data_IF_873526062926
#
_entry.id   IF_873526062926
#
_cell.length_a   1.000
_cell.length_b   1.000
_cell.length_c   1.000
_cell.angle_alpha   90.00
_cell.angle_beta   90.00
_cell.angle_gamma   90.00
#
_symmetry.space_group_name_H-M   'P 1'
#
loop_
_entity.id
_entity.type
_entity.pdbx_description
1 polymer ?
#
# COMPACT_ATOMS: atom_id res chain seq x y z
N UNK A 1 62.14 30.56 -68.41
CA UNK A 1 60.88 31.27 -67.44
C UNK A 1 59.80 30.45 -68.05
N UNK A 2 59.28 29.75 -66.91
CA UNK A 2 58.58 28.93 -66.87
C UNK A 2 57.04 29.33 -66.69
N UNK A 3 55.72 28.63 -67.00
CA UNK A 3 54.66 28.24 -66.00
C UNK A 3 53.97 27.53 -67.38
N UNK A 4 53.24 26.49 -66.84
CA UNK A 4 52.12 25.93 -67.49
C UNK A 4 50.66 26.64 -67.97
N UNK A 5 50.37 25.81 -68.96
CA UNK A 5 48.83 26.16 -69.50
C UNK A 5 47.96 24.85 -69.43
N UNK A 6 46.43 25.41 -68.59
CA UNK A 6 45.51 24.54 -68.67
C UNK A 6 44.15 25.41 -68.35
N UNK A 7 42.95 25.69 -69.47
CA UNK A 7 42.51 25.66 -69.95
C UNK A 7 41.05 25.65 -69.30
N UNK A 8 40.19 26.85 -69.79
CA UNK A 8 38.92 26.56 -69.00
C UNK A 8 37.71 26.29 -70.27
N UNK A 9 36.95 25.68 -69.92
CA UNK A 9 35.56 25.59 -70.79
C UNK A 9 34.20 25.44 -69.65
N UNK A 10 33.44 26.65 -70.19
CA UNK A 10 32.06 26.96 -69.54
C UNK A 10 31.49 26.10 -71.07
N UNK A 11 30.04 25.34 -70.50
CA UNK A 11 29.24 25.35 -71.64
C UNK A 11 27.83 25.10 -70.75
N UNK A 12 26.85 25.83 -70.91
CA UNK A 12 25.34 25.31 -70.78
C UNK A 12 24.55 24.02 -71.52
N UNK A 13 23.44 23.46 -70.91
CA UNK A 13 22.51 22.84 -71.47
C UNK A 13 21.44 22.60 -70.39
N UNK A 14 20.13 23.44 -71.23
CA UNK A 14 18.73 22.83 -70.15
C UNK A 14 18.42 21.42 -70.17
N UNK A 15 17.91 20.89 -68.80
CA UNK A 15 16.98 19.80 -69.39
C UNK A 15 16.80 19.72 -67.96
N UNK A 16 15.27 20.32 -67.78
CA UNK A 16 14.07 20.02 -67.36
C UNK A 16 13.85 18.90 -66.97
N UNK A 17 14.13 17.64 -65.85
CA UNK A 17 13.62 16.48 -66.05
C UNK A 17 12.98 16.46 -64.34
N UNK A 18 11.55 16.05 -63.95
CA UNK A 18 10.50 16.33 -63.20
C UNK A 18 10.67 14.97 -62.33
N UNK A 19 11.90 14.88 -61.66
CA UNK A 19 11.59 13.93 -60.15
C UNK A 19 11.50 15.33 -59.02
N UNK A 20 10.29 15.97 -59.22
CA UNK A 20 10.70 15.93 -57.77
C UNK A 20 9.25 14.93 -57.13
N UNK A 21 10.40 13.73 -56.69
CA UNK A 21 9.77 12.48 -56.22
C UNK A 21 9.46 13.56 -54.91
N UNK A 22 8.25 13.20 -54.43
CA UNK A 22 7.70 13.48 -53.07
C UNK A 22 8.78 12.40 -52.57
N UNK A 23 9.42 12.66 -51.68
CA UNK A 23 10.02 11.77 -50.17
C UNK A 23 8.80 11.47 -49.32
N UNK A 24 8.26 10.51 -49.95
CA UNK A 24 7.31 9.10 -49.72
C UNK A 24 7.53 9.48 -48.00
N UNK A 25 6.78 9.49 -46.98
CA UNK A 25 7.02 9.82 -45.79
C UNK A 25 7.62 8.38 -45.45
N UNK A 26 8.99 8.30 -44.48
CA UNK A 26 9.59 7.61 -44.40
C UNK A 26 9.72 6.57 -43.21
N UNK A 27 8.32 5.59 -42.89
CA UNK A 27 7.85 4.93 -42.26
C UNK A 27 8.45 3.77 -42.25
N UNK A 28 9.49 2.91 -43.32
CA UNK A 28 10.20 1.54 -43.64
C UNK A 28 11.65 1.75 -43.07
N UNK A 29 12.27 2.80 -41.85
CA UNK A 29 13.77 2.39 -41.75
C UNK A 29 13.33 1.57 -40.79
N UNK A 30 13.76 0.32 -41.06
CA UNK A 30 14.05 -0.85 -39.85
C UNK A 30 14.92 -0.15 -38.77
N UNK A 31 14.53 -0.81 -37.44
CA UNK A 31 15.05 0.14 -36.62
C UNK A 31 16.24 -0.83 -36.36
N UNK A 32 17.76 -0.39 -35.86
CA UNK A 32 18.87 -0.77 -35.68
C UNK A 32 18.73 -1.19 -34.38
N UNK A 33 19.80 -2.07 -34.27
CA UNK A 33 20.44 -2.17 -32.75
C UNK A 33 20.89 -0.88 -32.31
N UNK A 34 21.42 -0.09 -32.98
CA UNK A 34 21.87 1.21 -32.16
C UNK A 34 20.82 2.11 -31.71
N UNK A 35 19.60 2.51 -32.12
CA UNK A 35 18.55 3.29 -32.12
C UNK A 35 17.97 2.84 -30.95
N UNK A 36 18.17 1.51 -30.68
CA UNK A 36 17.60 0.41 -29.60
C UNK A 36 18.33 0.70 -28.14
N UNK A 37 19.75 1.10 -28.22
CA UNK A 37 20.98 1.72 -27.14
C UNK A 37 20.64 3.30 -27.11
N UNK A 38 19.88 4.15 -28.29
CA UNK A 38 19.65 5.59 -28.00
C UNK A 38 18.52 5.57 -26.93
N UNK A 39 17.37 4.56 -26.87
CA UNK A 39 16.16 4.05 -26.08
C UNK A 39 16.41 4.36 -24.79
N UNK A 40 17.30 3.28 -24.81
CA UNK A 40 17.79 2.62 -23.64
C UNK A 40 18.31 3.85 -22.44
N UNK A 41 19.61 4.17 -23.37
CA UNK A 41 20.09 5.45 -22.73
C UNK A 41 18.77 6.96 -22.05
N UNK A 42 17.87 7.17 -22.91
CA UNK A 42 17.23 7.80 -22.64
C UNK A 42 16.06 7.90 -21.62
N UNK A 43 16.06 6.25 -21.83
CA UNK A 43 15.44 5.84 -19.99
C UNK A 43 16.05 5.64 -19.16
N UNK A 44 17.27 5.64 -19.07
CA UNK A 44 18.30 5.85 -17.48
C UNK A 44 18.87 7.04 -17.52
N UNK A 45 19.07 7.82 -18.84
CA UNK A 45 19.01 9.63 -18.06
C UNK A 45 17.81 9.94 -17.34
N UNK A 46 16.57 9.36 -18.06
CA UNK A 46 15.50 9.86 -17.53
C UNK A 46 15.12 9.20 -15.85
N UNK A 47 15.44 8.08 -16.09
CA UNK A 47 14.89 7.13 -14.74
C UNK A 47 15.66 7.25 -13.41
N UNK A 48 17.14 6.82 -13.91
CA UNK A 48 18.22 6.58 -12.81
C UNK A 48 18.11 4.95 -12.85
N UNK A 49 18.96 4.19 -11.66
CA UNK A 49 19.15 3.25 -11.51
C UNK A 49 18.47 2.42 -10.29
N UNK A 50 17.73 3.58 -9.33
CA UNK A 50 17.26 3.21 -7.85
C UNK A 50 16.05 3.93 -7.84
N UNK A 51 15.28 3.95 -8.99
CA UNK A 51 13.96 4.67 -8.82
C UNK A 51 13.17 4.41 -8.32
N UNK A 52 12.69 3.25 -8.23
CA UNK A 52 11.78 2.13 -7.22
C UNK A 52 12.22 2.05 -5.79
N UNK A 53 13.24 2.30 -5.43
CA UNK A 53 13.15 2.83 -4.00
C UNK A 53 13.09 4.28 -3.55
N UNK A 54 13.04 5.40 -4.31
CA UNK A 54 12.63 6.42 -4.28
C UNK A 54 11.39 6.29 -4.37
N UNK A 55 10.95 6.12 -5.56
CA UNK A 55 9.18 6.13 -5.58
C UNK A 55 8.79 5.61 -4.53
N UNK A 56 8.75 4.17 -4.06
CA UNK A 56 8.09 3.94 -2.65
C UNK A 56 8.21 4.57 -2.12
N UNK A 57 9.30 4.92 -1.66
CA UNK A 57 9.47 5.78 -0.62
C UNK A 57 8.94 6.95 -0.69
N UNK A 58 8.53 8.10 -2.07
CA UNK A 58 8.25 9.28 -2.00
C UNK A 58 6.33 8.91 -1.55
N UNK A 59 6.27 7.70 -2.43
CA UNK A 59 4.52 7.27 -2.15
C UNK A 59 3.97 7.12 -0.97
N UNK A 60 4.88 6.37 -0.51
CA UNK A 60 4.53 5.98 1.57
C UNK A 60 4.39 7.16 2.00
N UNK A 61 5.46 8.55 2.05
CA UNK A 61 5.56 9.93 2.64
C UNK A 61 4.40 10.73 2.07
N UNK A 62 3.92 10.59 0.66
CA UNK A 62 3.10 11.22 0.02
C UNK A 62 1.62 11.25 0.44
N UNK A 63 1.09 9.95 0.05
CA UNK A 63 0.25 9.15 0.21
C UNK A 63 -0.31 7.84 1.59
N UNK A 64 0.44 7.50 1.84
CA UNK A 64 0.37 6.27 2.63
C UNK A 64 0.06 6.71 3.81
N UNK A 65 1.19 7.47 4.66
CA UNK A 65 1.15 7.89 5.69
C UNK A 65 0.04 8.43 6.13
N UNK A 66 -0.70 8.99 4.98
CA UNK A 66 -2.18 10.09 5.43
C UNK A 66 -3.05 9.01 5.60
N UNK A 67 -3.38 8.34 4.54
CA UNK A 67 -4.43 7.07 4.05
C UNK A 67 -4.48 6.48 6.16
N UNK A 68 -3.00 5.98 6.54
CA UNK A 68 -3.36 5.43 7.41
C UNK A 68 -3.66 6.22 8.50
N UNK A 69 -3.50 7.36 8.90
CA UNK A 69 -4.04 8.61 9.83
C UNK A 69 -5.44 9.04 9.69
N UNK A 70 -6.10 8.73 7.98
CA UNK A 70 -7.59 8.50 8.21
C UNK A 70 -8.55 7.48 8.56
N UNK A 71 -7.20 6.32 8.24
CA UNK A 71 -8.16 4.99 8.67
C UNK A 71 -8.70 5.17 10.51
N UNK A 72 -7.53 5.87 11.15
CA UNK A 72 -7.68 5.63 12.64
C UNK A 72 -7.81 6.98 13.24
N UNK A 73 -8.76 8.22 12.67
CA UNK A 73 -8.59 8.92 12.57
C UNK A 73 -9.63 9.71 14.10
N UNK A 74 -10.34 8.68 14.23
CA UNK A 74 -11.09 9.09 15.55
C UNK A 74 -10.63 8.43 17.30
N UNK A 75 -10.75 8.99 17.90
CA UNK A 75 -10.28 8.35 18.83
C UNK A 75 -11.21 8.97 20.69
N UNK A 76 -12.49 8.31 20.76
CA UNK A 76 -13.38 8.49 21.49
C UNK A 76 -13.09 7.97 22.95
N UNK A 77 -13.34 8.51 23.66
CA UNK A 77 -13.14 8.10 25.09
C UNK A 77 -14.04 8.71 25.93
N UNK A 78 -14.95 8.03 26.50
CA UNK A 78 -16.23 7.66 27.60
C UNK A 78 -15.77 8.06 28.61
N UNK A 79 -15.90 8.69 29.69
CA UNK A 79 -15.26 9.04 31.44
C UNK A 79 -17.10 9.09 31.60
N UNK A 80 -17.19 7.67 32.12
CA UNK A 80 -18.79 7.94 33.31
C UNK A 80 -18.11 8.12 34.53
N UNK A 81 -18.76 9.24 35.36
CA UNK A 81 -18.36 9.15 37.26
C UNK A 81 -19.42 7.96 37.74
N UNK A 82 -18.82 6.95 37.89
CA UNK A 82 -18.47 5.62 38.98
C UNK A 82 -19.42 5.86 40.13
N UNK A 83 -20.51 5.98 39.66
CA UNK A 83 -21.24 5.88 41.24
C UNK A 83 -21.32 6.65 42.06
N UNK A 84 -21.62 8.21 41.92
CA UNK A 84 -21.70 8.99 43.30
C UNK A 84 -23.09 8.79 43.59
N UNK A 85 -24.18 8.40 43.12
CA UNK A 85 -25.53 8.61 43.77
C UNK A 85 -26.45 10.03 43.84
N UNK A 86 -25.54 10.52 43.19
CA UNK A 86 -26.32 11.92 43.19
C UNK A 86 -26.90 12.07 41.73
N UNK A 87 -27.78 13.22 41.70
CA UNK A 87 -29.01 13.27 41.09
C UNK A 87 -27.84 14.76 39.58
N UNK A 88 -26.47 14.56 39.79
CA UNK A 88 -25.63 15.58 39.19
C UNK A 88 -24.34 14.07 38.56
N UNK A 89 -24.65 13.18 38.83
CA UNK A 89 -23.95 12.10 38.31
C UNK A 89 -23.90 12.53 35.94
N UNK A 90 -22.35 13.04 36.28
CA UNK A 90 -22.26 13.53 35.06
C UNK A 90 -21.06 12.26 34.01
N UNK A 91 -22.00 12.11 32.42
CA UNK A 91 -20.71 11.66 31.85
C UNK A 91 -20.14 12.32 31.01
N UNK A 92 -18.75 12.60 30.72
CA UNK A 92 -17.95 13.30 29.95
C UNK A 92 -17.71 12.43 29.07
N UNK A 93 -17.80 12.35 27.82
CA UNK A 93 -16.67 12.49 26.09
C UNK A 93 -15.73 13.06 25.59
N UNK A 94 -14.36 11.98 25.51
CA UNK A 94 -13.31 13.25 24.83
C UNK A 94 -13.74 12.43 24.03
N UNK A 95 -13.23 13.64 22.75
CA UNK A 95 -13.27 12.91 21.06
C UNK A 95 -11.71 13.86 20.75
N UNK A 96 -10.85 13.27 20.15
CA UNK A 96 -9.74 13.53 19.74
C UNK A 96 -9.96 13.15 17.88
N UNK A 97 -9.75 14.16 17.49
CA UNK A 97 -9.56 13.92 15.62
C UNK A 97 -8.55 14.50 15.69
N UNK A 98 -7.79 13.50 14.68
CA UNK A 98 -6.20 13.58 14.35
C UNK A 98 -6.68 13.96 12.12
N UNK A 99 -5.98 15.25 12.58
CA UNK A 99 -5.95 15.56 10.71
C UNK A 99 -5.07 15.41 9.48
N UNK A 100 -4.54 16.26 9.19
CA UNK A 100 -3.28 16.17 8.17
C UNK A 100 -1.90 16.24 9.02
N UNK A 101 -1.50 15.30 8.39
CA UNK A 101 0.44 15.58 8.74
C UNK A 101 1.27 16.54 8.11
N UNK A 102 1.92 17.04 8.50
CA UNK A 102 2.91 17.94 8.29
C UNK A 102 4.43 17.28 8.37
N UNK A 103 4.91 16.87 7.17
CA UNK A 103 6.87 16.68 7.25
C UNK A 103 7.17 17.75 6.61
N UNK A 104 8.28 18.15 7.97
CA UNK A 104 9.12 19.06 7.62
C UNK A 104 10.68 18.71 6.85
N UNK A 105 11.50 19.19 6.50
CA UNK A 105 12.58 18.85 6.04
C UNK A 105 13.99 18.32 7.16
N UNK A 106 14.45 17.55 7.36
CA UNK A 106 15.42 17.25 8.23
C UNK A 106 16.37 18.08 8.74
N UNK A 107 15.90 17.95 10.43
CA UNK A 107 16.17 18.86 11.40
C UNK A 107 16.73 17.97 12.63
N UNK A 108 17.73 19.03 13.15
CA UNK A 108 18.18 18.36 14.65
C UNK A 108 17.65 20.15 15.13
N UNK A 109 17.24 19.33 16.61
CA UNK A 109 17.73 20.13 18.07
C UNK A 109 18.68 20.11 18.50
N UNK A 110 19.75 21.48 18.83
CA UNK A 110 21.50 21.06 19.32
C UNK A 110 20.82 21.09 20.59
N UNK A 111 22.03 20.93 21.68
CA UNK A 111 22.14 21.18 22.99
C UNK A 111 21.37 22.15 23.99
N UNK A 112 21.91 23.78 22.90
CA UNK A 112 21.45 24.49 23.02
C UNK A 112 19.94 25.15 22.89
N UNK A 113 19.11 23.78 22.27
CA UNK A 113 17.76 24.44 21.78
C UNK A 113 17.30 24.96 20.85
N UNK A 114 18.64 25.28 19.90
CA UNK A 114 18.38 25.61 18.36
C UNK A 114 17.97 24.47 17.71
N UNK A 115 17.14 24.51 16.67
CA UNK A 115 16.89 24.08 15.45
C UNK A 115 17.97 24.15 14.42
N UNK A 116 18.60 23.56 13.70
CA UNK A 116 18.85 23.76 12.52
C UNK A 116 18.97 22.57 11.50
N UNK A 117 19.01 22.90 10.12
CA UNK A 117 19.26 21.70 9.26
C UNK A 117 20.32 20.84 9.08
N UNK A 118 19.80 19.52 9.03
CA UNK A 118 21.06 18.57 9.08
C UNK A 118 21.39 18.39 7.64
N UNK A 119 22.71 18.26 7.15
CA UNK A 119 22.95 17.73 5.59
C UNK A 119 23.49 16.25 6.10
N UNK A 120 23.11 15.30 4.44
CA UNK A 120 23.55 14.09 5.16
C UNK A 120 25.39 13.61 5.80
N UNK A 121 26.00 14.40 4.98
CA UNK A 121 27.42 14.17 5.66
C UNK A 121 27.70 14.58 6.58
N UNK A 122 27.00 15.62 7.40
CA UNK A 122 27.16 15.89 8.73
C UNK A 122 26.40 14.86 9.37
N UNK A 123 25.64 14.39 8.97
CA UNK A 123 24.64 13.43 9.85
C UNK A 123 25.40 12.10 9.89
N UNK A 124 26.11 11.58 8.74
CA UNK A 124 27.51 10.62 8.49
C UNK A 124 28.68 10.95 9.97
N UNK A 125 29.16 12.07 9.57
CA UNK A 125 30.07 12.39 10.63
C UNK A 125 29.93 12.34 11.96
N UNK A 126 28.62 12.91 12.40
CA UNK A 126 28.38 13.56 13.83
C UNK A 126 27.88 12.23 14.12
N UNK A 127 27.59 10.67 13.58
CA UNK A 127 27.04 10.02 13.85
C UNK A 127 24.99 9.87 14.03
N UNK A 128 24.33 10.87 13.71
CA UNK A 128 23.11 11.56 13.67
C UNK A 128 22.20 10.31 12.91
N UNK A 129 20.85 10.60 13.20
CA UNK A 129 19.76 9.85 12.23
C UNK A 129 19.49 10.57 11.37
N UNK A 130 19.48 11.11 10.01
CA UNK A 130 18.99 12.05 9.09
C UNK A 130 17.05 11.49 8.73
N UNK A 131 17.00 12.32 10.04
CA UNK A 131 15.78 12.77 9.90
C UNK A 131 14.77 13.61 9.99
N UNK A 132 13.40 13.79 9.68
CA UNK A 132 12.44 15.09 9.37
C UNK A 132 11.23 15.13 10.61
N UNK A 133 11.32 16.25 11.47
CA UNK A 133 9.97 16.03 12.42
C UNK A 133 8.84 16.01 11.65
N UNK A 134 8.23 15.26 12.26
CA UNK A 134 6.46 14.90 11.65
C UNK A 134 5.53 15.46 13.04
N UNK A 135 4.63 16.22 12.18
CA UNK A 135 3.41 16.74 13.13
C UNK A 135 2.17 16.22 12.63
N UNK A 136 1.19 16.57 13.32
CA UNK A 136 -0.17 16.30 12.84
C UNK A 136 -1.09 17.29 13.21
N UNK A 137 -2.29 17.94 12.42
CA UNK A 137 -2.98 18.22 13.03
C UNK A 137 -3.67 17.36 14.30
N UNK A 138 -4.59 18.21 15.06
CA UNK A 138 -5.10 17.36 16.30
C UNK A 138 -6.43 18.25 16.76
N UNK A 139 -7.35 17.77 16.70
CA UNK A 139 -8.85 18.46 17.42
C UNK A 139 -9.51 17.86 18.26
N UNK A 140 -9.25 18.70 19.29
CA UNK A 140 -10.07 18.00 20.91
C UNK A 140 -11.06 18.79 20.95
N UNK A 141 -12.49 17.80 21.17
CA UNK A 141 -13.67 18.07 21.78
C UNK A 141 -14.07 17.51 22.90
N UNK A 142 -14.90 18.43 23.56
CA UNK A 142 -15.42 17.87 25.53
C UNK A 142 -16.53 17.90 24.87
N UNK A 143 -17.40 16.24 25.58
CA UNK A 143 -18.86 16.64 25.38
C UNK A 143 -19.06 16.50 26.80
N UNK A 144 -20.08 16.50 27.37
CA UNK A 144 -20.70 16.96 28.57
C UNK A 144 -22.28 16.16 28.18
N UNK A 145 -22.58 14.69 28.63
CA UNK A 145 -23.58 13.55 28.48
C UNK A 145 -24.40 13.85 29.87
N UNK A 146 -26.14 14.45 29.63
CA UNK A 146 -26.85 14.71 30.86
C UNK A 146 -27.86 13.60 30.30
N UNK A 147 -28.87 12.80 31.18
CA UNK A 147 -30.11 12.04 30.52
C UNK A 147 -31.20 12.80 30.19
N UNK A 148 -31.59 12.33 29.09
CA UNK A 148 -33.36 13.67 28.62
C UNK A 148 -33.57 13.52 29.25
N UNK A 149 -34.64 14.69 29.77
CA UNK A 149 -35.90 14.30 30.71
C UNK A 149 -36.87 14.22 29.88
N UNK A 150 -36.53 14.33 28.39
CA UNK A 150 -37.97 13.97 27.74
C UNK A 150 -37.59 12.52 26.71
N UNK A 151 -36.83 12.32 26.69
CA UNK A 151 -35.90 10.76 25.80
C UNK A 151 -36.76 9.74 26.87
N UNK A 152 -36.12 8.54 26.14
CA UNK A 152 -36.30 7.08 26.75
C UNK A 152 -35.18 7.18 27.85
N UNK A 153 -35.13 5.93 29.04
CA UNK A 153 -34.65 5.74 30.12
C UNK A 153 -32.87 5.29 29.04
N UNK A 154 -32.48 5.79 29.71
CA UNK A 154 -30.82 6.19 28.66
C UNK A 154 -30.40 6.63 27.36
N UNK A 155 -30.98 7.54 27.26
CA UNK A 155 -31.19 8.30 26.21
C UNK A 155 -30.26 9.47 26.80
N UNK A 156 -28.96 9.78 26.52
CA UNK A 156 -28.01 11.07 26.48
C UNK A 156 -27.81 11.97 25.55
N UNK A 157 -28.24 13.26 26.06
CA UNK A 157 -27.71 14.33 25.33
C UNK A 157 -26.46 14.72 25.49
N UNK A 158 -25.70 15.17 24.58
CA UNK A 158 -24.20 15.99 24.50
C UNK A 158 -24.11 16.78 24.22
N UNK A 159 -23.50 17.59 25.25
CA UNK A 159 -23.53 18.89 25.10
C UNK A 159 -22.49 19.68 25.16
N UNK A 160 -21.73 20.79 24.19
CA UNK A 160 -20.57 20.93 24.35
C UNK A 160 -19.89 21.49 25.26
N UNK A 161 -18.86 21.04 26.55
CA UNK A 161 -18.40 21.83 27.87
C UNK A 161 -18.12 23.23 27.15
N UNK A 162 -17.36 23.34 26.18
CA UNK A 162 -17.01 24.51 25.65
C UNK A 162 -17.39 25.16 23.46
N UNK A 163 -18.06 26.04 23.52
CA UNK A 163 -18.93 26.56 22.46
C UNK A 163 -17.92 27.47 21.78
N UNK A 164 -15.94 27.24 21.95
CA UNK A 164 -15.25 28.02 22.22
C UNK A 164 -15.08 28.33 20.27
N UNK A 165 -15.15 28.94 19.98
CA UNK A 165 -14.40 28.98 18.08
C UNK A 165 -13.37 27.66 18.10
N UNK A 166 -13.60 26.64 17.00
CA UNK A 166 -12.42 26.05 16.93
C UNK A 166 -10.91 26.98 16.95
N UNK A 167 -10.36 27.50 17.62
CA UNK A 167 -8.62 27.55 17.60
C UNK A 167 -8.11 26.83 16.56
N UNK A 168 -7.33 27.26 15.70
CA UNK A 168 -6.72 26.49 14.85
C UNK A 168 -6.27 25.09 15.14
N UNK A 169 -6.14 23.84 14.81
CA UNK A 169 -6.33 22.97 14.46
C UNK A 169 -4.69 22.78 15.27
N UNK A 170 -4.34 22.47 16.51
CA UNK A 170 -2.92 22.74 16.69
C UNK A 170 -2.12 21.84 16.45
N UNK A 171 -0.68 22.35 15.57
CA UNK A 171 0.05 21.38 14.83
C UNK A 171 0.81 20.32 16.01
N UNK A 172 0.71 19.29 16.05
CA UNK A 172 1.45 18.75 16.94
C UNK A 172 2.79 18.02 17.16
N UNK A 173 3.94 18.28 17.25
CA UNK A 173 4.80 17.11 17.12
C UNK A 173 4.62 15.82 17.56
N UNK A 174 4.89 14.38 16.74
CA UNK A 174 4.29 13.56 16.77
C UNK A 174 5.66 12.61 17.03
N UNK A 175 6.62 13.04 15.89
CA UNK A 175 7.97 12.43 16.07
C UNK A 175 9.12 12.67 15.07
N UNK A 176 10.00 11.60 14.52
CA UNK A 176 10.76 12.13 13.31
C UNK A 176 10.84 10.45 12.24
N UNK A 177 10.60 10.86 11.02
CA UNK A 177 10.90 9.83 10.33
C UNK A 177 12.43 9.97 9.80
N UNK A 178 12.91 8.96 9.61
CA UNK A 178 14.20 8.81 8.70
C UNK A 178 13.91 9.29 7.04
N UNK A 179 14.40 10.36 6.71
CA UNK A 179 14.74 10.33 4.93
C UNK A 179 15.07 9.44 4.27
N UNK A 180 15.30 8.85 3.36
CA UNK A 180 15.74 8.30 2.26
C UNK A 180 16.63 9.46 1.51
N UNK A 181 17.63 9.43 1.13
CA UNK A 181 18.64 10.28 0.75
C UNK A 181 18.15 10.08 -0.90
N UNK A 182 18.00 11.35 -1.73
CA UNK A 182 17.83 11.88 -2.91
C UNK A 182 16.31 11.34 -3.68
N UNK A 183 15.38 11.20 -2.06
CA UNK A 183 13.68 11.24 -2.18
C UNK A 183 13.73 12.95 -2.44
N UNK A 184 12.02 13.30 -3.07
CA UNK A 184 11.56 14.28 -2.77
C UNK A 184 11.56 15.17 -1.12
N UNK A 185 11.73 14.71 -0.03
CA UNK A 185 12.07 14.80 0.91
C UNK A 185 13.04 15.56 1.40
N UNK A 186 13.99 14.56 0.30
CA UNK A 186 15.96 15.24 1.22
C UNK A 186 16.26 16.19 0.63
N UNK A 187 16.97 16.98 1.72
CA UNK A 187 17.94 18.39 0.99
C UNK A 187 18.34 18.41 -0.47
N UNK A 188 19.18 17.10 -0.87
CA UNK A 188 19.88 17.02 -1.52
C UNK A 188 18.96 16.58 -3.42
N UNK A 189 17.70 16.64 -2.88
CA UNK A 189 16.61 16.71 -4.22
C UNK A 189 17.09 17.72 -5.25
N UNK A 190 16.99 17.33 -6.41
CA UNK A 190 17.11 18.39 -7.33
C UNK A 190 18.36 19.26 -7.57
N UNK A 191 19.30 18.95 -6.76
CA UNK A 191 20.45 19.51 -6.57
C UNK A 191 21.22 19.37 -7.77
N UNK A 192 21.92 20.48 -8.01
CA UNK A 192 22.87 20.31 -9.52
C UNK A 192 24.40 19.62 -9.00
N UNK A 193 24.92 19.64 -9.54
CA UNK A 193 26.42 18.86 -9.54
C UNK A 193 27.42 19.68 -8.71
N UNK A 194 27.61 21.12 -9.22
CA UNK A 194 28.17 21.94 -8.79
C UNK A 194 27.57 22.56 -7.02
N UNK A 195 26.70 22.74 -6.73
CA UNK A 195 26.08 22.21 -5.34
C UNK A 195 26.26 21.48 -4.72
N UNK A 196 26.16 20.39 -5.32
CA UNK A 196 26.55 18.95 -4.33
C UNK A 196 28.06 18.82 -3.94
N UNK A 197 29.13 19.26 -4.97
CA UNK A 197 30.21 19.44 -4.42
C UNK A 197 30.32 20.54 -3.61
N UNK A 198 29.97 21.45 -3.39
CA UNK A 198 29.62 22.51 -1.92
C UNK A 198 29.38 21.94 -1.23
N UNK A 199 28.47 21.19 -0.96
CA UNK A 199 28.06 20.41 0.22
C UNK A 199 29.14 19.08 0.38
N UNK A 200 29.99 18.80 -0.29
CA UNK A 200 30.42 17.77 -0.16
C UNK A 200 29.69 16.32 -0.54
N UNK A 201 28.76 16.58 -1.47
CA UNK A 201 28.03 15.07 -1.82
C UNK A 201 28.30 14.32 -3.32
N UNK A 202 28.54 13.67 -3.76
CA UNK A 202 29.14 12.40 -4.36
C UNK A 202 27.91 13.04 -5.72
N UNK A 203 28.48 13.23 -6.76
CA UNK A 203 26.96 13.46 -8.23
C UNK A 203 26.61 12.02 -8.46
N UNK A 204 27.52 11.55 -8.32
CA UNK A 204 27.24 9.97 -8.47
C UNK A 204 26.81 8.74 -7.69
N UNK A 205 26.36 9.81 -6.42
CA UNK A 205 25.79 8.63 -5.35
C UNK A 205 24.18 8.93 -5.75
N UNK A 206 23.59 7.53 -5.87
CA UNK A 206 22.32 7.49 -6.60
C UNK A 206 21.14 7.93 -5.19
N UNK A 207 21.61 7.59 -4.44
CA UNK A 207 21.05 7.62 -2.78
C UNK A 207 19.93 6.26 -3.00
N UNK A 208 18.86 6.60 -2.35
CA UNK A 208 17.89 5.44 -1.63
C UNK A 208 18.49 4.54 -1.05
N UNK A 209 18.57 5.03 0.38
CA UNK A 209 18.99 4.42 1.72
C UNK A 209 19.23 5.49 2.53
N UNK A 210 19.23 5.37 3.51
CA UNK A 210 18.94 5.68 4.85
C UNK A 210 20.54 5.74 6.02
N UNK A 211 20.43 7.33 6.32
CA UNK A 211 21.62 7.22 7.60
C UNK A 211 20.97 6.89 9.19
N UNK A 212 21.59 6.09 9.49
CA UNK A 212 20.84 6.02 11.02
C UNK A 212 21.87 5.91 12.03
N UNK A 213 22.45 6.74 12.68
CA UNK A 213 23.28 6.66 14.03
C UNK A 213 24.36 6.74 13.06
N UNK A 214 25.03 7.57 11.73
CA UNK A 214 26.03 8.24 10.99
C UNK A 214 26.07 6.70 9.97
N UNK A 215 25.34 5.79 10.14
CA UNK A 215 25.75 4.52 9.47
C UNK A 215 24.63 4.77 8.20
N UNK A 216 24.95 4.00 7.12
CA UNK A 216 24.08 4.05 5.66
C UNK A 216 23.27 2.63 5.97
N UNK A 217 22.57 2.69 5.50
CA UNK A 217 21.04 1.52 5.85
C UNK A 217 20.42 1.36 4.37
N UNK A 218 20.55 -0.01 4.18
CA UNK A 218 19.06 0.09 2.79
C UNK A 218 18.51 -0.99 3.20
N UNK A 219 17.32 -1.11 2.49
CA UNK A 219 15.98 -2.27 2.68
C UNK A 219 15.88 -2.67 1.29
N UNK A 220 16.20 -4.31 1.64
CA UNK A 220 16.09 -4.88 0.55
C UNK A 220 14.48 -5.28 0.28
N UNK A 221 14.27 -5.47 -0.96
CA UNK A 221 13.05 -6.02 -1.06
C UNK A 221 12.87 -7.34 -0.98
N UNK A 222 11.68 -7.56 -0.12
CA UNK A 222 11.33 -8.87 0.18
C UNK A 222 10.39 -9.82 -1.02
N UNK A 223 10.54 -10.86 -1.29
CA UNK A 223 9.61 -11.23 -2.36
C UNK A 223 8.67 -12.16 -1.38
N UNK A 224 7.21 -12.39 -2.11
CA UNK A 224 6.46 -13.06 -1.15
C UNK A 224 4.97 -13.30 -2.33
N UNK A 225 4.25 -14.68 -2.05
CA UNK A 225 3.64 -14.87 -2.98
C UNK A 225 2.37 -13.73 -2.85
N UNK A 226 1.50 -13.34 -3.91
CA UNK A 226 0.70 -12.83 -4.30
C UNK A 226 -0.43 -12.67 -3.27
N UNK A 227 -1.33 -11.95 -2.83
CA UNK A 227 -2.52 -11.50 -2.28
C UNK A 227 -3.36 -11.67 -3.22
N UNK A 228 -4.66 -11.65 -3.08
CA UNK A 228 -5.91 -11.38 -3.43
C UNK A 228 -6.33 -12.95 -4.58
N UNK A 229 -5.63 -13.50 -4.82
CA UNK A 229 -5.14 -14.69 -5.46
C UNK A 229 -5.52 -16.27 -5.03
N UNK A 230 -6.34 -16.87 -5.54
CA UNK A 230 -7.14 -18.38 -5.16
C UNK A 230 -5.52 -19.04 -5.74
N UNK A 231 -5.10 -19.83 -4.74
CA UNK A 231 -3.88 -20.77 -5.17
C UNK A 231 -4.59 -22.60 -4.55
N UNK A 232 -4.31 -23.46 -5.20
CA UNK A 232 -4.78 -24.41 -5.19
C UNK A 232 -3.57 -25.70 -5.21
N UNK A 233 -3.35 -26.25 -3.98
CA UNK A 233 -2.01 -27.03 -3.52
C UNK A 233 -2.10 -28.46 -3.97
N UNK A 234 -2.09 -29.28 -4.74
CA UNK A 234 -2.23 -30.96 -4.33
C UNK A 234 -1.09 -31.88 -3.16
N UNK A 235 -1.50 -32.01 -2.36
CA UNK A 235 -0.95 -32.17 -1.26
C UNK A 235 -0.72 -34.31 -1.54
N UNK A 236 0.73 -34.42 -1.10
CA UNK A 236 0.44 -35.83 -1.40
C UNK A 236 0.22 -36.23 0.34
N UNK A 237 0.27 -37.64 0.24
CA UNK A 237 0.32 -38.67 1.26
C UNK A 237 1.40 -38.23 1.83
N UNK A 238 1.99 -38.43 3.79
CA UNK A 238 0.87 -38.57 4.35
C UNK A 238 -0.22 -37.88 4.90
N UNK A 239 -0.13 -36.41 4.05
CA UNK A 239 -1.62 -35.70 4.22
C UNK A 239 -2.66 -36.05 4.60
N UNK A 240 -3.06 -35.85 5.46
CA UNK A 240 -4.73 -36.57 5.56
C UNK A 240 -5.77 -34.95 4.29
N UNK A 241 -5.33 -34.38 3.88
CA UNK A 241 -5.70 -33.37 2.75
C UNK A 241 -5.14 -33.96 1.41
N UNK A 242 -5.99 -33.80 0.45
CA UNK A 242 -5.63 -34.04 -1.08
C UNK A 242 -5.43 -32.82 -2.10
N UNK A 243 -6.08 -32.16 -1.38
CA UNK A 243 -6.06 -30.41 -2.41
C UNK A 243 -6.44 -29.56 -1.08
N UNK A 244 -5.58 -28.43 -0.83
CA UNK A 244 -5.20 -27.04 -0.41
C UNK A 244 -5.65 -26.25 -1.45
N UNK A 245 -7.00 -25.30 -1.20
CA UNK A 245 -6.78 -23.99 -1.66
C UNK A 245 -6.60 -23.48 -0.80
N UNK A 246 -5.91 -21.88 -0.92
CA UNK A 246 -5.62 -21.06 -0.28
C UNK A 246 -5.48 -19.57 -1.09
N UNK A 247 -6.07 -18.48 0.20
CA UNK A 247 -6.63 -16.98 0.00
C UNK A 247 -6.19 -16.22 1.23
N UNK A 248 -4.92 -15.72 0.22
CA UNK A 248 -4.86 -14.62 0.65
C UNK A 248 -5.16 -13.41 0.87
N UNK A 249 -5.98 -12.89 1.61
CA UNK A 249 -6.74 -11.87 1.37
C UNK A 249 -6.02 -10.23 2.12
N UNK A 250 -5.76 -9.38 1.12
CA UNK A 250 -5.30 -7.86 1.55
C UNK A 250 -6.09 -6.89 1.27
N UNK A 251 -6.54 -5.88 1.22
CA UNK A 251 -7.11 -5.00 1.49
C UNK A 251 -5.83 -3.66 0.97
N UNK A 252 -6.68 -3.11 -0.16
CA UNK A 252 -5.89 -2.54 -1.46
C UNK A 252 -5.11 -1.40 -0.56
N UNK A 253 -6.52 -0.47 0.43
CA UNK A 253 -5.60 0.51 1.47
C UNK A 253 -5.44 0.43 2.49
N UNK A 254 -4.56 1.02 2.64
CA UNK A 254 -4.30 0.46 4.45
C UNK A 254 -3.72 -0.29 5.27
N UNK A 255 -3.64 0.15 6.98
CA UNK A 255 -2.50 -1.28 7.34
C UNK A 255 -3.34 -2.09 7.81
N UNK A 256 -4.23 -2.83 7.37
CA UNK A 256 -4.95 -3.63 7.84
C UNK A 256 -4.10 -5.20 7.75
N UNK A 257 -3.60 -6.53 8.43
CA UNK A 257 -3.13 -7.47 8.30
C UNK A 257 -3.72 -7.87 7.57
N UNK A 258 -2.78 -8.87 6.61
CA UNK A 258 -3.08 -10.39 5.19
C UNK A 258 -4.18 -10.97 6.23
N UNK A 259 -5.48 -11.47 5.79
CA UNK A 259 -6.24 -12.51 5.99
C UNK A 259 -6.40 -13.59 5.53
N UNK A 260 -5.93 -14.88 5.72
CA UNK A 260 -5.77 -16.07 5.64
C UNK A 260 -6.86 -17.37 5.50
N UNK A 261 -7.92 -17.29 4.12
CA UNK A 261 -8.54 -18.42 4.36
C UNK A 261 -8.14 -19.65 3.60
N UNK A 262 -8.64 -20.94 4.32
CA UNK A 262 -7.92 -22.09 3.55
C UNK A 262 -9.40 -22.60 3.38
N UNK A 263 -9.12 -23.92 1.72
CA UNK A 263 -10.52 -24.84 1.95
C UNK A 263 -9.59 -26.01 1.48
N UNK A 264 -9.92 -26.78 2.43
CA UNK A 264 -9.15 -28.08 2.64
C UNK A 264 -10.56 -29.39 2.01
N UNK A 265 -9.51 -29.88 0.98
CA UNK A 265 -10.40 -30.89 0.44
C UNK A 265 -9.88 -32.22 1.32
N UNK A 266 -10.32 -33.11 2.12
CA UNK A 266 -9.84 -34.19 3.02
C UNK A 266 -9.76 -35.68 2.22
N UNK A 267 -9.18 -36.57 2.33
CA UNK A 267 -8.79 -37.69 1.70
C UNK A 267 -10.04 -38.41 2.32
N UNK A 268 -11.14 -39.43 1.59
CA UNK A 268 -11.89 -40.54 2.13
C UNK A 268 -10.92 -41.36 3.20
N UNK A 269 -11.75 -41.05 4.18
CA UNK A 269 -11.54 -41.18 5.62
C UNK A 269 -12.34 -42.74 5.71
N UNK A 270 -11.58 -44.00 5.70
CA UNK A 270 -11.82 -45.41 5.62
C UNK A 270 -12.76 -45.71 6.77
N UNK A 271 -13.24 -45.22 7.63
CA UNK A 271 -13.84 -45.14 9.18
C UNK A 271 -15.10 -44.92 8.65
N UNK A 272 -15.62 -44.00 7.49
CA UNK A 272 -16.99 -43.46 7.24
C UNK A 272 -17.12 -43.72 6.01
N UNK A 273 -18.11 -44.02 6.08
CA UNK A 273 -18.47 -44.47 4.21
C UNK A 273 -18.39 -43.18 3.63
N UNK A 274 -18.63 -42.21 4.14
CA UNK A 274 -18.47 -40.48 3.38
C UNK A 274 -17.35 -40.45 2.42
N UNK A 275 -17.68 -40.00 1.09
CA UNK A 275 -16.51 -39.64 0.05
C UNK A 275 -15.48 -38.60 0.65
N UNK A 276 -15.16 -37.75 -0.18
CA UNK A 276 -14.37 -36.57 -0.11
C UNK A 276 -15.00 -35.25 0.59
N UNK A 277 -14.93 -34.87 1.85
CA UNK A 277 -15.27 -34.04 2.39
C UNK A 277 -14.38 -32.55 2.41
N UNK A 278 -15.32 -31.42 1.99
CA UNK A 278 -14.36 -29.99 1.88
C UNK A 278 -14.73 -29.42 3.37
N UNK A 279 -13.64 -28.52 3.92
CA UNK A 279 -14.29 -28.03 5.33
C UNK A 279 -13.28 -26.62 5.05
N UNK A 280 -13.48 -25.88 5.13
CA UNK A 280 -13.03 -24.28 5.45
C UNK A 280 -12.66 -24.09 6.74
N UNK A 281 -11.26 -23.54 6.76
CA UNK A 281 -10.50 -22.82 7.78
C UNK A 281 -11.24 -21.41 8.05
N UNK A 282 -11.47 -20.95 8.33
CA UNK A 282 -11.61 -19.63 8.65
C UNK A 282 -10.52 -18.66 10.15
N UNK A 283 -10.03 -17.61 9.69
CA UNK A 283 -9.43 -16.54 10.70
C UNK A 283 -10.36 -16.60 11.84
N UNK A 284 -9.17 -16.75 12.90
CA UNK A 284 -9.50 -16.76 14.59
C UNK A 284 -10.62 -17.87 14.88
N UNK A 285 -10.70 -19.14 13.89
CA UNK A 285 -11.46 -20.24 14.12
C UNK A 285 -10.37 -21.27 14.11
N UNK A 286 -10.51 -21.76 15.34
CA UNK A 286 -9.77 -22.99 16.01
C UNK A 286 -10.01 -24.82 14.94
N UNK A 287 -11.60 -24.41 14.56
CA UNK A 287 -11.90 -25.79 14.20
C UNK A 287 -12.41 -25.39 12.57
N UNK A 288 -11.71 -26.81 12.01
CA UNK A 288 -12.24 -26.82 9.95
C UNK A 288 -13.53 -26.98 10.31
N UNK A 289 -14.34 -25.77 9.47
CA UNK A 289 -15.60 -25.45 9.39
C UNK A 289 -16.21 -26.68 8.38
N UNK A 290 -17.30 -27.71 7.88
CA UNK A 290 -17.48 -27.95 6.98
C UNK A 290 -18.35 -26.84 6.11
N UNK A 291 -17.81 -26.67 4.62
CA UNK A 291 -18.24 -25.65 3.61
C UNK A 291 -19.45 -25.43 3.42
N UNK A 292 -20.45 -26.31 4.01
CA UNK A 292 -22.10 -26.19 3.54
C UNK A 292 -22.58 -25.26 4.71
N UNK A 293 -21.59 -25.37 5.44
CA UNK A 293 -22.08 -24.95 7.01
C UNK A 293 -22.03 -23.49 6.79
N UNK A 294 -20.85 -22.78 6.13
CA UNK A 294 -20.62 -21.81 5.91
C UNK A 294 -21.11 -21.03 4.90
N UNK A 295 -21.55 -21.66 3.97
CA UNK A 295 -22.81 -20.97 2.95
C UNK A 295 -23.88 -20.61 3.71
N UNK A 296 -24.35 -21.74 4.50
CA UNK A 296 -25.49 -21.38 5.29
C UNK A 296 -25.67 -20.38 6.51
N UNK A 297 -24.46 -19.81 7.22
CA UNK A 297 -24.01 -18.58 7.95
C UNK A 297 -24.43 -17.63 6.84
N UNK A 298 -23.82 -17.55 5.65
CA UNK A 298 -24.11 -16.50 4.59
C UNK A 298 -25.37 -16.14 4.08
N UNK A 299 -26.53 -16.69 4.63
CA UNK A 299 -28.09 -16.83 3.97
C UNK A 299 -28.17 -17.31 3.31
N UNK A 300 -27.29 -18.28 2.80
CA UNK A 300 -27.64 -19.31 1.48
C UNK A 300 -28.37 -20.84 2.01
N UNK A 301 -29.34 -21.11 2.12
CA UNK A 301 -29.98 -21.70 2.87
C UNK A 301 -30.28 -23.16 2.12
N UNK A 302 -31.17 -23.02 1.12
CA UNK A 302 -31.20 -23.56 0.14
C UNK A 302 -30.08 -24.48 -0.51
N UNK A 303 -30.03 -26.03 -0.35
CA UNK A 303 -29.05 -27.00 -1.15
C UNK A 303 -28.94 -26.58 -2.32
N UNK A 304 -30.44 -26.63 -3.24
CA UNK A 304 -30.28 -26.04 -4.80
C UNK A 304 -29.24 -24.81 -4.75
N UNK A 305 -29.15 -23.31 -3.93
CA UNK A 305 -28.53 -22.49 -4.52
C UNK A 305 -27.35 -22.38 -4.04
N UNK A 306 -27.28 -23.66 -2.76
CA UNK A 306 -25.27 -23.41 -3.01
C UNK A 306 -24.59 -24.76 -4.01
N UNK A 307 -25.54 -25.15 -4.34
CA UNK A 307 -24.90 -25.94 -5.77
C UNK A 307 -24.86 -25.00 -6.99
N UNK A 308 -26.04 -24.32 -6.87
CA UNK A 308 -25.88 -23.69 -8.27
C UNK A 308 -24.75 -22.32 -8.00
N UNK A 309 -24.28 -21.89 -6.69
CA UNK A 309 -22.63 -21.34 -6.45
C UNK A 309 -21.63 -21.70 -7.02
N UNK A 310 -21.64 -23.31 -6.45
CA UNK A 310 -20.51 -24.00 -6.84
C UNK A 310 -20.06 -24.11 -8.24
N UNK A 311 -21.54 -25.20 -8.61
CA UNK A 311 -21.41 -25.86 -10.00
C UNK A 311 -22.18 -25.08 -11.11
N UNK A 312 -21.71 -24.46 -11.40
CA UNK A 312 -22.84 -23.52 -12.50
C UNK A 312 -23.40 -24.15 -13.61
N UNK A 313 -22.89 -25.72 -14.13
CA UNK A 313 -23.06 -26.72 -14.89
C UNK A 313 -23.88 -27.64 -14.35
N UNK A 314 -25.23 -27.88 -14.05
CA UNK A 314 -25.92 -28.97 -13.07
C UNK A 314 -25.85 -29.68 -13.78
N UNK A 315 -25.63 -29.75 -15.23
CA UNK A 315 -25.73 -31.25 -15.81
C UNK A 315 -24.33 -32.09 -15.84
N UNK A 316 -23.47 -31.84 -14.83
CA UNK A 316 -21.94 -32.33 -14.59
C UNK A 316 -22.55 -32.92 -13.53
N UNK A 317 -23.09 -33.98 -13.64
CA UNK A 317 -22.71 -35.52 -12.95
C UNK A 317 -21.87 -35.96 -11.91
N UNK A 318 -20.69 -35.83 -12.21
CA UNK A 318 -19.51 -35.82 -12.20
C UNK A 318 -18.85 -34.91 -10.92
N UNK A 319 -18.90 -33.76 -10.79
CA UNK A 319 -19.19 -32.72 -9.85
C UNK A 319 -20.02 -32.53 -8.74
N UNK A 320 -21.51 -32.98 -9.36
CA UNK A 320 -22.35 -32.93 -8.02
C UNK A 320 -22.22 -34.38 -7.27
N UNK A 321 -22.10 -35.26 -8.12
CA UNK A 321 -21.14 -36.58 -7.26
C UNK A 321 -20.18 -36.57 -5.82
N UNK A 322 -19.12 -35.19 -6.15
CA UNK A 322 -18.14 -35.58 -5.38
C UNK A 322 -19.01 -34.52 -4.34
N UNK A 323 -19.62 -33.55 -4.69
CA UNK A 323 -20.23 -32.48 -3.48
C UNK A 323 -21.22 -33.45 -2.72
N UNK A 324 -21.90 -34.11 -2.70
CA UNK A 324 -22.68 -34.86 -2.13
C UNK A 324 -22.26 -35.74 -0.86
N UNK A 325 -21.43 -35.99 -0.16
CA UNK A 325 -20.80 -36.34 0.89
C UNK A 325 -20.69 -34.65 1.70
N UNK A 326 -20.62 -33.47 1.25
CA UNK A 326 -20.31 -32.50 2.05
C UNK A 326 -21.34 -31.69 2.23
N UNK A 327 -22.79 -32.13 1.49
CA UNK A 327 -24.62 -31.98 1.48
C UNK A 327 -24.55 -32.47 3.35
N UNK A 328 -24.24 -34.03 2.82
CA UNK A 328 -24.42 -35.10 4.17
C UNK A 328 -24.02 -34.22 5.35
N UNK A 329 -22.47 -33.75 5.28
CA UNK A 329 -21.82 -33.50 6.43
C UNK A 329 -22.34 -32.23 7.43
N UNK A 330 -22.82 -31.40 6.16
CA UNK A 330 -23.40 -29.73 6.46
C UNK A 330 -25.05 -30.53 6.96
N UNK A 331 -25.62 -31.07 7.01
CA UNK A 331 -27.22 -31.50 7.23
C UNK A 331 -27.54 -31.42 8.63
N UNK A 332 -26.36 -31.15 9.83
CA UNK A 332 -26.61 -31.16 11.08
C UNK A 332 -27.72 -29.91 11.22
N UNK A 333 -27.22 -28.25 11.16
CA UNK A 333 -27.78 -26.98 10.71
C UNK A 333 -29.23 -26.82 10.14
N UNK A 334 -30.18 -27.19 10.27
CA UNK A 334 -31.31 -26.49 9.30
C UNK A 334 -32.05 -25.68 10.41
N UNK A 335 -32.69 -24.50 9.68
CA UNK A 335 -33.27 -23.41 10.32
C UNK A 335 -34.39 -24.43 10.78
N UNK A 336 -35.10 -23.80 11.67
CA UNK A 336 -35.97 -24.63 12.83
C UNK A 336 -37.31 -24.03 11.82
#
# INVERSE_FOLDING_TARGET
MSQDFSQDHYAYDDNYDPNFGMEEDGEDAEISQEDCWTVITSFFDQKGLVRQQLDSFDEFVQNTMQELVDENADLILDQADQHTGHDKDMTRRYEIKFGQIYLSRPTVTEADGSVVPVFPQEARLRNLTYSAPLYIEMRKRVLIGREDPNGAPGDIQWEAEHDGRPDEDPKIWIGKVPIMLRSAFCILHELQDNDLYDLNECPYDSGGYFIINGSEKVLIAQERMATNHVYVFAKAQPSPINFLAEIRSAVEKGGKTISQFQVKMFHRNQERSMGNVMKATIPYIKVDIPIWVVFRALGVISDRDILEHICYDMQDSQMLEMLKPCIDDGFVIQDR
#
